data_IF_334475908436
#
_entry.id   IF_334475908436
#
_cell.length_a   1.000
_cell.length_b   1.000
_cell.length_c   1.000
_cell.angle_alpha   90.00
_cell.angle_beta   90.00
_cell.angle_gamma   90.00
#
_symmetry.space_group_name_H-M   'P 1'
#
loop_
_entity.id
_entity.type
_entity.pdbx_description
1 polymer ?
#
# COMPACT_ATOMS: atom_id res chain seq x y z
N UNK A 1 14.87 -5.38 5.63
CA UNK A 1 16.41 -4.62 6.28
C UNK A 1 17.16 -3.38 5.57
N UNK A 2 17.36 -3.33 4.30
CA UNK A 2 17.90 -2.93 3.56
C UNK A 2 17.44 -1.49 3.19
N UNK A 3 16.08 -1.25 2.78
CA UNK A 3 15.08 -0.05 2.58
C UNK A 3 14.67 0.79 3.77
N UNK A 4 14.70 -0.02 5.27
CA UNK A 4 14.85 0.24 6.35
C UNK A 4 16.15 1.27 7.06
N UNK A 5 17.00 0.66 6.41
CA UNK A 5 18.80 1.15 6.67
C UNK A 5 18.81 2.64 5.89
N UNK A 6 18.51 2.58 4.67
CA UNK A 6 17.98 4.03 3.75
C UNK A 6 17.82 5.35 4.32
N UNK A 7 16.56 4.86 4.97
CA UNK A 7 15.27 5.65 5.60
C UNK A 7 16.22 6.01 6.90
N UNK A 8 16.96 5.26 7.69
CA UNK A 8 17.84 5.96 8.47
C UNK A 8 18.51 7.16 8.61
N UNK A 9 19.15 6.56 7.26
CA UNK A 9 20.49 8.09 6.92
C UNK A 9 19.58 9.31 6.42
N UNK A 10 18.25 9.39 6.14
CA UNK A 10 17.72 10.54 5.89
C UNK A 10 16.59 11.09 7.22
N UNK A 11 17.23 10.87 7.88
CA UNK A 11 15.89 11.57 9.16
C UNK A 11 17.22 12.49 10.06
N UNK A 12 16.90 13.82 10.15
CA UNK A 12 16.93 14.80 11.37
C UNK A 12 15.36 14.87 11.28
N UNK A 13 14.96 14.59 12.81
CA UNK A 13 13.62 15.04 13.55
C UNK A 13 14.21 16.81 13.80
N UNK A 14 13.16 17.49 12.91
CA UNK A 14 13.94 18.92 13.04
C UNK A 14 12.15 19.98 11.98
N UNK A 15 11.55 20.07 12.49
CA UNK A 15 10.87 21.44 12.12
C UNK A 15 11.78 22.44 11.52
N UNK A 16 12.67 22.51 10.10
CA UNK A 16 13.22 23.02 10.18
C UNK A 16 12.63 23.38 8.39
N UNK A 17 11.94 24.74 8.26
CA UNK A 17 11.60 25.26 6.89
C UNK A 17 12.41 24.68 5.64
N UNK A 18 12.27 23.23 5.12
CA UNK A 18 12.94 23.11 4.21
C UNK A 18 13.41 24.47 3.20
N UNK A 19 14.63 24.24 3.24
CA UNK A 19 15.53 25.56 1.96
C UNK A 19 14.93 24.91 0.81
N UNK A 20 14.25 25.33 -0.25
CA UNK A 20 13.97 24.62 -1.24
C UNK A 20 15.81 24.13 -1.96
N UNK A 21 15.41 22.51 -2.09
CA UNK A 21 16.55 21.36 -2.14
C UNK A 21 16.91 21.72 -3.53
N UNK A 22 18.31 22.29 -4.10
CA UNK A 22 18.37 22.55 -5.47
C UNK A 22 18.51 21.53 -6.36
N UNK A 23 19.12 20.09 -5.67
CA UNK A 23 19.75 19.14 -6.45
C UNK A 23 19.27 17.93 -5.45
N UNK A 24 19.22 17.05 -6.22
CA UNK A 24 18.75 15.44 -5.43
C UNK A 24 20.20 15.29 -4.20
N UNK A 25 19.44 14.83 -3.44
CA UNK A 25 20.02 14.09 -2.02
C UNK A 25 20.64 12.97 -2.25
N UNK A 26 21.99 13.08 -1.44
CA UNK A 26 22.80 11.95 -1.74
C UNK A 26 22.63 10.72 -1.12
N UNK A 27 22.90 9.59 -2.69
CA UNK A 27 21.90 8.14 -2.18
C UNK A 27 20.48 8.22 -2.92
N UNK A 28 20.54 9.26 -3.52
CA UNK A 28 19.33 9.30 -4.27
C UNK A 28 18.91 7.80 -5.24
N UNK A 29 19.93 7.82 -6.49
CA UNK A 29 19.51 6.85 -7.20
C UNK A 29 18.94 5.17 -6.09
N UNK A 30 19.41 4.92 -5.38
CA UNK A 30 19.35 4.07 -4.29
C UNK A 30 18.26 3.98 -4.10
N UNK A 31 18.04 5.58 -3.39
CA UNK A 31 16.31 5.76 -2.63
C UNK A 31 15.42 5.14 -3.50
N UNK A 32 15.45 5.47 -4.83
CA UNK A 32 14.92 5.95 -5.85
C UNK A 32 14.35 4.37 -6.48
N UNK A 33 15.38 4.06 -6.55
CA UNK A 33 15.29 2.53 -7.31
C UNK A 33 14.76 1.46 -5.94
N UNK A 34 14.86 1.69 -4.53
CA UNK A 34 14.20 0.65 -3.93
C UNK A 34 12.88 1.28 -3.68
N UNK A 35 12.51 2.52 -3.49
CA UNK A 35 10.82 3.39 -3.46
C UNK A 35 10.18 2.44 -4.89
N UNK A 36 11.00 2.56 -6.14
CA UNK A 36 10.46 2.16 -7.52
C UNK A 36 9.88 0.60 -7.16
N UNK A 37 11.12 -0.41 -6.50
CA UNK A 37 10.39 -1.71 -6.67
C UNK A 37 9.72 -2.25 -5.63
N UNK A 38 9.39 -1.04 -4.22
CA UNK A 38 8.43 -1.33 -3.55
C UNK A 38 7.35 -0.72 -3.77
N UNK A 39 7.27 -0.09 -5.19
CA UNK A 39 5.78 0.44 -5.36
C UNK A 39 5.64 -0.54 -6.32
N UNK A 40 6.25 -1.40 -7.28
CA UNK A 40 5.79 -2.31 -7.74
C UNK A 40 5.51 -3.48 -7.10
N UNK A 41 5.70 -3.97 -6.23
CA UNK A 41 5.22 -4.99 -5.23
C UNK A 41 3.80 -4.46 -4.81
N UNK A 42 4.01 -3.09 -4.46
CA UNK A 42 2.88 -2.57 -3.63
C UNK A 42 1.68 -2.57 -4.73
N UNK A 43 1.85 -2.24 -6.27
CA UNK A 43 1.06 -2.28 -7.25
C UNK A 43 0.29 -3.71 -7.32
N UNK A 44 1.74 -4.62 -7.38
CA UNK A 44 1.00 -6.05 -7.51
C UNK A 44 -0.08 -6.42 -6.48
N UNK A 45 0.48 -6.32 -5.25
CA UNK A 45 -0.40 -7.06 -4.17
C UNK A 45 -2.01 -5.61 -3.87
N UNK A 46 -2.05 -4.94 -4.60
CA UNK A 46 -3.23 -3.27 -4.90
C UNK A 46 -3.99 -4.28 -5.73
N UNK A 47 -3.32 -4.67 -6.54
CA UNK A 47 -3.75 -5.42 -7.94
C UNK A 47 -4.47 -6.38 -7.79
N UNK A 48 -3.94 -7.40 -6.77
CA UNK A 48 -4.45 -8.69 -6.61
C UNK A 48 -6.13 -8.76 -5.76
N UNK A 49 -5.10 -7.64 -4.29
CA UNK A 49 -6.37 -7.42 -3.61
C UNK A 49 -7.80 -6.75 -4.04
N UNK A 50 -7.66 -5.89 -4.94
CA UNK A 50 -8.32 -5.47 -5.77
C UNK A 50 -9.02 -7.14 -6.38
N UNK A 51 -9.08 -7.41 -6.78
CA UNK A 51 -9.85 -8.52 -7.81
C UNK A 51 -10.13 -9.74 -6.64
N UNK A 52 -9.33 -10.00 -6.00
CA UNK A 52 -9.49 -11.04 -4.97
C UNK A 52 -10.48 -10.84 -4.09
N UNK A 53 -10.62 -9.55 -3.44
CA UNK A 53 -11.44 -9.40 -2.14
C UNK A 53 -12.77 -9.63 -2.19
N UNK A 54 -13.66 -9.25 -3.72
CA UNK A 54 -14.81 -9.60 -3.62
C UNK A 54 -14.76 -10.83 -4.42
N UNK A 55 -14.18 -11.34 -5.21
CA UNK A 55 -14.53 -12.63 -5.14
C UNK A 55 -14.19 -13.91 -4.40
N UNK A 56 -13.46 -13.29 -3.32
CA UNK A 56 -13.56 -14.31 -1.89
C UNK A 56 -14.26 -14.17 -1.07
N UNK A 57 -15.00 -13.00 -0.91
CA UNK A 57 -15.96 -12.61 -0.09
C UNK A 57 -17.49 -13.53 -0.47
N UNK A 58 -17.40 -13.63 -2.19
CA UNK A 58 -18.50 -14.04 -2.52
C UNK A 58 -18.51 -15.57 -2.48
N UNK A 59 -17.44 -16.06 -2.05
CA UNK A 59 -16.73 -17.74 -2.05
C UNK A 59 -17.42 -17.95 -0.34
N UNK A 60 -16.41 -16.88 0.50
CA UNK A 60 -15.52 -17.36 1.82
C UNK A 60 -16.80 -16.48 2.73
N UNK A 61 -17.97 -15.66 2.31
CA UNK A 61 -18.82 -15.50 3.24
C UNK A 61 -20.38 -15.85 3.12
N UNK A 62 -20.82 -17.47 3.40
CA UNK A 62 -22.02 -17.56 2.53
C UNK A 62 -23.27 -17.22 3.75
N UNK A 63 -22.64 -16.69 4.78
CA UNK A 63 -23.62 -16.36 5.69
C UNK A 63 -24.17 -14.87 5.73
N UNK A 64 -23.24 -13.99 5.00
CA UNK A 64 -23.60 -12.41 4.77
C UNK A 64 -23.82 -11.79 3.13
N UNK A 65 -22.99 -12.53 2.69
CA UNK A 65 -22.65 -12.26 1.06
C UNK A 65 -23.95 -13.55 0.64
N UNK A 66 -25.26 -12.40 0.37
CA UNK A 66 -26.51 -13.31 0.04
C UNK A 66 -26.95 -13.22 -1.83
N UNK A 67 -26.19 -11.88 -1.98
CA UNK A 67 -26.34 -11.52 -3.46
C UNK A 67 -24.57 -10.87 -3.90
N UNK A 68 -24.51 -10.45 -5.34
CA UNK A 68 -23.46 -9.94 -6.22
C UNK A 68 -23.91 -8.50 -5.84
N UNK A 69 -24.81 -7.98 -5.24
CA UNK A 69 -25.09 -6.83 -4.57
C UNK A 69 -24.70 -6.34 -3.48
N UNK A 70 -24.81 -7.16 -2.67
CA UNK A 70 -23.94 -7.24 -1.21
C UNK A 70 -22.96 -7.76 -1.37
N UNK A 71 -22.59 -8.58 -2.17
CA UNK A 71 -20.49 -8.20 -1.91
C UNK A 71 -19.56 -7.08 -2.16
N UNK A 72 -20.76 -6.53 -3.79
CA UNK A 72 -20.12 -5.32 -4.10
C UNK A 72 -20.24 -4.14 -3.05
N UNK A 73 -20.98 -3.92 -1.86
CA UNK A 73 -21.38 -3.41 -0.95
C UNK A 73 -20.11 -3.40 0.07
N UNK A 74 -20.26 -4.36 0.49
CA UNK A 74 -18.92 -5.21 1.41
C UNK A 74 -17.76 -4.99 1.04
N UNK A 75 -16.97 -5.02 0.03
CA UNK A 75 -16.00 -5.07 -0.83
C UNK A 75 -16.18 -3.09 -0.79
N UNK A 76 -17.25 -2.42 -1.49
CA UNK A 76 -17.05 -1.37 -0.86
C UNK A 76 -16.86 -0.63 -0.09
N UNK A 77 -17.50 -1.10 1.40
CA UNK A 77 -16.97 -0.62 2.83
C UNK A 77 -15.45 -0.93 3.03
N UNK A 78 -14.92 -2.12 3.00
CA UNK A 78 -13.34 -2.34 3.15
C UNK A 78 -12.90 -1.30 2.16
N UNK A 79 -12.61 -0.99 1.06
CA UNK A 79 -12.29 -0.24 0.51
C UNK A 79 -12.68 1.67 0.79
N UNK A 80 -13.81 1.89 1.10
CA UNK A 80 -13.93 3.06 2.22
C UNK A 80 -13.70 3.48 3.47
N UNK A 81 -13.19 2.69 4.13
CA UNK A 81 -12.65 2.27 5.43
C UNK A 81 -11.17 2.55 5.09
N UNK A 82 -10.31 1.58 4.34
CA UNK A 82 -8.97 1.71 3.93
C UNK A 82 -8.76 3.44 3.13
N UNK A 83 -9.45 3.68 2.78
CA UNK A 83 -9.33 4.72 2.23
C UNK A 83 -9.00 5.98 3.56
N UNK A 84 -9.50 6.16 4.07
CA UNK A 84 -9.75 6.86 5.61
C UNK A 84 -8.54 6.91 6.91
N UNK A 85 -7.74 5.53 6.12
CA UNK A 85 -6.30 5.01 7.25
C UNK A 85 -5.44 5.90 6.28
N UNK A 86 -5.45 5.86 5.14
CA UNK A 86 -4.32 6.87 4.54
C UNK A 86 -3.95 8.02 5.46
N UNK A 87 -4.96 9.33 5.74
CA UNK A 87 -5.08 10.22 6.40
C UNK A 87 -4.76 9.94 7.92
N UNK A 88 -4.53 8.88 8.29
CA UNK A 88 -4.13 8.44 9.77
C UNK A 88 -2.70 8.27 10.06
N UNK A 89 -2.06 7.65 8.93
CA UNK A 89 -0.89 7.46 8.60
C UNK A 89 -0.01 8.49 8.20
N UNK A 90 -0.71 9.50 7.43
CA UNK A 90 -0.33 10.88 6.81
C UNK A 90 0.21 11.53 8.36
N UNK A 91 -0.86 11.46 9.12
CA UNK A 91 -1.14 12.43 10.44
C UNK A 91 0.02 11.25 11.06
N UNK A 92 0.42 10.10 11.21
CA UNK A 92 1.44 9.19 11.93
C UNK A 92 2.78 9.42 11.51
N UNK A 93 3.13 9.97 9.74
CA UNK A 93 4.37 9.66 9.55
C UNK A 93 4.84 11.36 9.48
N UNK A 94 4.39 12.38 10.21
CA UNK A 94 4.57 13.94 10.43
C UNK A 94 4.84 13.63 12.14
N UNK A 95 5.01 12.87 12.60
CA UNK A 95 5.17 12.69 14.32
C UNK A 95 5.88 10.73 14.72
N UNK A 96 6.21 9.87 13.57
CA UNK A 96 6.66 8.91 13.94
C UNK A 96 7.73 8.53 12.91
N UNK A 97 9.03 8.30 12.94
CA UNK A 97 10.26 8.13 11.72
C UNK A 97 9.33 7.13 10.92
N UNK A 98 9.52 7.51 9.92
CA UNK A 98 8.61 6.65 8.27
C UNK A 98 9.11 5.14 8.09
N UNK A 99 10.65 5.14 8.55
CA UNK A 99 10.67 3.64 8.83
C UNK A 99 9.95 2.78 10.03
N UNK A 100 9.65 3.09 11.05
CA UNK A 100 8.94 2.41 11.93
C UNK A 100 7.67 1.98 11.12
N UNK A 101 6.84 3.06 10.59
CA UNK A 101 5.38 3.16 10.46
C UNK A 101 5.24 2.30 9.09
N UNK A 102 6.84 2.26 8.07
CA UNK A 102 6.59 1.37 6.96
C UNK A 102 6.93 -0.09 7.78
N UNK A 103 7.67 -0.48 8.89
CA UNK A 103 7.53 -2.02 9.42
C UNK A 103 6.05 -2.24 9.87
N UNK A 104 5.64 -1.18 10.45
CA UNK A 104 4.57 -1.69 11.51
C UNK A 104 3.25 -1.89 10.12
N UNK A 105 3.25 -1.36 9.01
CA UNK A 105 2.33 -1.42 7.93
C UNK A 105 3.04 -2.87 7.42
N UNK A 106 4.07 -3.26 7.13
CA UNK A 106 4.48 -4.28 6.13
C UNK A 106 3.95 -5.24 6.81
N UNK A 107 4.75 -5.60 8.40
CA UNK A 107 4.32 -7.15 8.88
C UNK A 107 2.77 -6.96 9.53
N UNK A 108 1.72 -5.72 9.55
CA UNK A 108 0.46 -5.86 9.99
C UNK A 108 -0.67 -6.31 8.52
N UNK A 109 0.23 -5.57 7.03
CA UNK A 109 -0.60 -6.20 5.75
C UNK A 109 0.07 -7.74 5.34
N UNK A 110 1.26 -8.22 5.98
CA UNK A 110 1.22 -9.47 6.07
C UNK A 110 0.23 -10.28 7.07
N UNK A 111 0.27 -10.52 8.26
CA UNK A 111 -0.25 -10.52 9.44
C UNK A 111 -1.50 -10.81 9.27
N UNK A 112 -2.91 -9.80 8.87
CA UNK A 112 -3.84 -9.70 8.52
C UNK A 112 -4.02 -10.63 6.98
N UNK A 113 -3.27 -10.65 5.98
CA UNK A 113 -3.78 -11.59 5.03
C UNK A 113 -3.18 -12.84 5.14
N UNK A 114 -2.73 -13.31 5.97
CA UNK A 114 -2.51 -14.51 6.39
C UNK A 114 -3.71 -15.12 7.34
N UNK A 115 -4.03 -14.27 8.01
CA UNK A 115 -5.45 -14.49 9.46
C UNK A 115 -6.09 -14.67 8.45
N UNK A 116 -6.71 -13.94 7.28
CA UNK A 116 -7.66 -13.74 6.35
C UNK A 116 -7.90 -15.53 5.84
N UNK A 117 -6.81 -15.81 5.15
CA UNK A 117 -6.94 -16.97 4.62
C UNK A 117 -7.37 -17.85 5.49
N UNK A 118 -7.37 -17.95 7.17
CA UNK A 118 -7.88 -19.14 7.90
C UNK A 118 -8.94 -18.51 8.18
N UNK A 119 -10.11 -17.51 8.32
CA UNK A 119 -11.29 -17.31 8.73
C UNK A 119 -12.31 -17.97 7.32
N UNK A 120 -13.29 -17.54 7.90
CA UNK A 120 -14.97 -17.42 7.17
C UNK A 120 -15.94 -16.07 7.99
N UNK A 121 -16.47 -16.15 6.83
CA UNK A 121 -17.61 -15.08 7.29
C UNK A 121 -17.19 -13.66 8.30
N UNK A 122 -18.03 -13.01 9.18
CA UNK A 122 -17.48 -12.35 9.78
C UNK A 122 -16.26 -11.68 10.21
N UNK A 123 -15.22 -12.82 10.85
CA UNK A 123 -14.02 -12.88 10.82
C UNK A 123 -13.03 -12.73 9.68
N UNK A 124 -13.42 -13.52 8.60
CA UNK A 124 -12.11 -13.03 7.33
C UNK A 124 -12.96 -11.65 6.91
N UNK A 125 -14.32 -11.21 6.55
CA UNK A 125 -14.27 -9.42 6.86
C UNK A 125 -13.93 -8.48 7.46
N UNK A 126 -13.37 -9.14 9.13
CA UNK A 126 -12.78 -7.96 9.55
C UNK A 126 -11.65 -7.69 9.53
N UNK A 127 -11.13 -8.94 9.07
CA UNK A 127 -9.19 -9.85 9.27
C UNK A 127 -9.16 -8.54 7.50
N UNK A 128 -9.71 -8.89 6.51
CA UNK A 128 -9.88 -8.62 5.11
C UNK A 128 -9.71 -6.97 5.07
N UNK A 129 -10.63 -6.45 6.18
CA UNK A 129 -11.11 -4.74 6.15
C UNK A 129 -9.43 -3.81 7.26
N UNK A 130 -9.23 -4.87 8.24
CA UNK A 130 -7.95 -4.42 8.35
C UNK A 130 -7.09 -4.46 7.62
N UNK A 131 -6.44 -5.98 7.17
CA UNK A 131 -5.13 -5.66 6.01
C UNK A 131 -5.42 -4.78 4.91
N UNK A 132 -6.55 -4.54 4.41
CA UNK A 132 -7.07 -3.57 3.76
C UNK A 132 -6.10 -1.89 3.69
N UNK A 133 -6.53 -2.04 4.71
CA UNK A 133 -6.07 -0.53 5.75
C UNK A 133 -4.38 -0.49 5.84
N UNK A 134 -4.08 -1.69 5.82
CA UNK A 134 -2.07 -1.71 5.96
C UNK A 134 -1.57 -1.46 4.69
N UNK A 135 -3.01 -2.12 3.22
CA UNK A 135 -2.59 -1.61 2.05
C UNK A 135 -2.60 -0.38 1.61
N UNK A 136 -3.44 0.22 1.80
CA UNK A 136 -4.15 1.15 1.60
C UNK A 136 -2.62 2.57 2.18
N UNK A 137 -2.62 2.13 4.09
CA UNK A 137 -1.72 2.93 4.44
C UNK A 137 -0.34 2.83 3.84
N UNK A 138 0.13 2.08 3.01
CA UNK A 138 1.48 2.03 2.58
C UNK A 138 1.98 3.52 1.57
N UNK A 139 0.40 3.76 1.08
CA UNK A 139 0.72 4.64 -0.35
C UNK A 139 1.14 6.41 0.25
N UNK A 140 1.16 6.85 1.59
CA UNK A 140 1.36 8.12 1.64
C UNK A 140 3.12 7.90 2.48
N UNK A 141 3.42 6.73 2.91
CA UNK A 141 4.55 6.11 3.30
C UNK A 141 5.65 6.49 2.36
N UNK A 142 5.34 5.92 0.94
CA UNK A 142 6.51 5.85 0.09
C UNK A 142 6.38 7.01 -0.82
N UNK A 143 5.22 7.79 -0.83
CA UNK A 143 5.21 9.05 -1.29
C UNK A 143 5.84 9.76 -0.27
N UNK A 144 5.78 9.79 0.47
CA UNK A 144 6.25 11.30 2.01
C UNK A 144 8.41 10.63 1.85
N UNK A 145 8.38 9.45 1.34
CA UNK A 145 9.76 8.80 2.09
C UNK A 145 10.45 9.67 0.06
N UNK A 146 10.43 9.24 -1.18
CA UNK A 146 10.58 9.42 -2.03
C UNK A 146 10.55 10.93 -1.93
N UNK A 147 10.17 11.83 -2.03
CA UNK A 147 9.65 13.04 -2.05
C UNK A 147 10.81 13.92 -0.97
N UNK A 148 11.55 13.09 0.09
CA UNK A 148 12.72 13.71 0.44
C UNK A 148 13.90 13.81 -0.20
N UNK A 149 13.85 12.54 -0.90
CA UNK A 149 15.14 12.54 -2.01
C UNK A 149 15.13 12.86 -3.45
N UNK A 150 14.13 13.48 -3.34
CA UNK A 150 13.66 14.41 -4.77
C UNK A 150 13.66 15.65 -4.95
N UNK A 151 14.55 16.52 -5.63
CA UNK A 151 14.29 18.32 -6.06
C UNK A 151 12.41 18.73 -6.04
N UNK A 152 11.86 19.37 -5.32
CA UNK A 152 10.77 20.12 -5.67
C UNK A 152 10.81 20.30 -7.45
N UNK A 153 11.39 20.27 -7.77
CA UNK A 153 11.30 20.74 -8.86
C UNK A 153 10.66 19.08 -10.06
N UNK A 154 11.15 18.42 -9.43
CA UNK A 154 11.22 16.63 -10.12
C UNK A 154 10.43 16.00 -9.39
N UNK A 155 10.01 16.41 -8.07
CA UNK A 155 8.92 15.24 -7.33
C UNK A 155 7.45 14.93 -7.97
N UNK A 156 7.18 15.83 -8.97
CA UNK A 156 5.47 15.68 -9.56
C UNK A 156 5.65 14.73 -10.77
N UNK A 157 6.98 14.85 -11.49
CA UNK A 157 7.58 13.68 -12.46
C UNK A 157 7.59 12.60 -12.01
N UNK A 158 8.17 12.15 -10.84
CA UNK A 158 8.81 11.48 -10.28
C UNK A 158 7.48 10.28 -9.57
N UNK A 159 6.71 11.22 -9.04
CA UNK A 159 5.43 10.68 -8.77
C UNK A 159 4.45 10.47 -9.60
N UNK A 160 4.60 11.11 -10.52
CA UNK A 160 4.07 10.17 -12.13
C UNK A 160 4.32 9.16 -12.27
N UNK A 161 5.64 9.11 -12.40
CA UNK A 161 6.28 7.85 -13.23
C UNK A 161 6.03 6.38 -12.18
N UNK A 162 5.77 7.01 -10.89
CA UNK A 162 5.56 5.87 -9.51
C UNK A 162 4.39 5.32 -9.85
N UNK A 163 3.32 6.22 -10.04
CA UNK A 163 1.81 6.10 -9.97
C UNK A 163 1.69 5.21 -11.20
N UNK A 164 2.13 5.74 -12.21
CA UNK A 164 2.11 4.92 -13.90
C UNK A 164 2.62 3.47 -13.60
N UNK A 165 3.84 3.11 -13.28
CA UNK A 165 4.39 2.06 -12.77
C UNK A 165 2.98 1.31 -11.83
N UNK A 166 2.80 1.82 -10.74
CA UNK A 166 1.92 1.21 -9.94
C UNK A 166 0.74 0.68 -10.84
N UNK A 167 -0.12 1.59 -11.64
CA UNK A 167 -1.63 1.00 -12.27
C UNK A 167 -0.82 0.30 -12.63
N UNK A 168 0.31 0.16 -14.22
CA UNK A 168 0.72 -0.73 -15.28
C UNK A 168 0.89 -1.62 -14.19
N UNK A 169 1.37 -2.09 -13.37
CA UNK A 169 1.56 -3.32 -12.88
C UNK A 169 0.30 -4.20 -11.96
N UNK A 170 -0.25 -2.93 -11.23
CA UNK A 170 -1.84 -3.73 -10.74
C UNK A 170 -2.91 -4.09 -12.15
N UNK A 171 -3.14 -3.58 -13.07
CA UNK A 171 -3.09 -3.68 -14.26
C UNK A 171 -2.76 -5.31 -14.88
N UNK A 172 -1.72 -5.24 -14.63
CA UNK A 172 -1.37 -6.87 -14.91
C UNK A 172 -1.40 -8.30 -14.34
N UNK A 173 -1.90 -7.69 -13.38
CA UNK A 173 -1.95 -8.96 -12.20
C UNK A 173 -3.65 -9.46 -12.46
N UNK A 174 -4.17 -8.87 -13.09
CA UNK A 174 -5.62 -8.93 -14.12
C UNK A 174 -5.50 -10.48 -14.45
N UNK A 175 -5.22 -10.35 -15.16
CA UNK A 175 -4.89 -11.74 -16.53
C UNK A 175 -4.63 -12.90 -15.13
N UNK A 176 -3.03 -12.34 -15.05
CA UNK A 176 -2.91 -13.11 -13.88
C UNK A 176 -3.87 -14.18 -12.90
N UNK A 177 -4.31 -13.21 -11.99
CA UNK A 177 -5.45 -14.31 -11.35
C UNK A 177 -6.36 -14.89 -12.00
N UNK A 178 -6.50 -14.33 -13.23
CA UNK A 178 -7.83 -14.89 -13.95
C UNK A 178 -7.60 -16.41 -14.47
N UNK A 179 -6.10 -16.61 -14.41
CA UNK A 179 -5.72 -17.63 -15.11
C UNK A 179 -5.41 -18.87 -13.97
N UNK A 180 -5.08 -18.32 -13.01
CA UNK A 180 -4.88 -19.09 -11.86
C UNK A 180 -6.17 -19.57 -11.21
N UNK A 181 -7.08 -18.74 -11.09
CA UNK A 181 -8.72 -18.96 -11.25
C UNK A 181 -9.13 -20.17 -11.97
N UNK A 182 -8.60 -20.27 -13.42
CA UNK A 182 -9.03 -21.44 -14.18
C UNK A 182 -8.44 -22.55 -14.03
N UNK A 183 -7.67 -22.31 -13.67
CA UNK A 183 -6.81 -23.30 -14.01
C UNK A 183 -6.89 -24.46 -11.99
N UNK A 184 -7.47 -24.14 -11.17
CA UNK A 184 -7.91 -24.45 -10.02
C UNK A 184 -9.60 -24.73 -9.78
#
# INVERSE_FOLDING_TARGET
VFILALVEEAAPAGKTKSKMATGFAPGWKIALGSMLLSTASGGFIFGAMTFVVPRYFEISLPAISTSVAVTGLLASIVYAAASFTQIAVGWLIDRVPPKWVLFSVGVGQVTFVALAASFTDYALFFAMLVAMCFVFGQIPITDTILSRYVPDSWRARVLSVKFMINLMIGASVLPICGVILQSG
#
